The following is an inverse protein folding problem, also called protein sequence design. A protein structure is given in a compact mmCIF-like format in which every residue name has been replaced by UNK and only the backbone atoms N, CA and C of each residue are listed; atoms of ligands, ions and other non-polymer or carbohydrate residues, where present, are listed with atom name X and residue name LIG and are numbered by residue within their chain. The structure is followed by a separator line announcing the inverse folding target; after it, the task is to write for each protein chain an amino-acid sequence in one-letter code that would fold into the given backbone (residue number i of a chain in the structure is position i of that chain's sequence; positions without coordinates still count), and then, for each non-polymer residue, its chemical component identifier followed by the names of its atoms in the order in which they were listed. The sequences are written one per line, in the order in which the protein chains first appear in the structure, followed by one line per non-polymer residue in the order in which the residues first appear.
data_IF_865222565129
#
_entry.id   IF_865222565129
#
_cell.length_a   1.000
_cell.length_b   1.000
_cell.length_c   1.000
_cell.angle_alpha   90.00
_cell.angle_beta   90.00
_cell.angle_gamma   90.00
#
_symmetry.space_group_name_H-M   'P 1'
#
loop_
_entity.id
_entity.type
_entity.pdbx_description
1 polymer ?
#
# COMPACT_ATOMS: atom_id res chain seq x y z
N UNK A 1 0.00 -21.20 26.43
CA UNK A 1 0.35 -21.28 25.36
C UNK A 1 -0.03 -19.64 24.45
N UNK A 2 -1.00 -19.21 24.91
CA UNK A 2 -1.39 -17.37 24.36
C UNK A 2 0.08 -16.63 24.62
N UNK A 3 0.63 -16.72 25.32
CA UNK A 3 1.91 -15.84 25.71
C UNK A 3 3.13 -16.26 24.42
N UNK A 4 3.13 -17.15 24.26
CA UNK A 4 4.13 -18.08 23.20
C UNK A 4 4.06 -17.10 22.15
N UNK A 5 2.87 -17.37 21.25
CA UNK A 5 2.28 -16.31 20.18
C UNK A 5 2.40 -15.03 20.17
N UNK A 6 1.85 -14.62 21.11
CA UNK A 6 2.28 -13.05 21.14
C UNK A 6 3.66 -12.78 21.53
N UNK A 7 4.71 -13.38 22.15
CA UNK A 7 6.29 -13.44 21.67
C UNK A 7 6.98 -13.72 20.23
N UNK A 8 6.05 -14.44 19.82
CA UNK A 8 6.59 -14.55 18.13
C UNK A 8 6.25 -13.83 17.94
N UNK A 9 4.97 -13.06 17.34
CA UNK A 9 4.53 -11.80 16.91
C UNK A 9 5.05 -10.46 17.12
N UNK A 10 5.66 -10.31 18.53
CA UNK A 10 6.43 -9.52 18.73
C UNK A 10 8.02 -9.66 17.99
N UNK A 11 8.12 -10.91 18.19
CA UNK A 11 9.68 -11.30 17.60
C UNK A 11 9.51 -10.76 15.76
N UNK A 12 8.70 -10.99 15.12
CA UNK A 12 8.46 -10.91 13.33
C UNK A 12 8.76 -9.11 13.68
N UNK A 13 7.81 -8.45 14.37
CA UNK A 13 7.59 -7.02 14.75
C UNK A 13 8.97 -6.20 14.84
N UNK A 14 9.83 -6.77 15.32
CA UNK A 14 11.45 -6.24 16.08
C UNK A 14 11.76 -5.10 14.89
N UNK A 15 11.09 -4.04 14.33
CA UNK A 15 12.20 -3.09 13.48
C UNK A 15 13.29 -3.00 14.10
N UNK A 16 14.56 -3.06 13.41
CA UNK A 16 15.89 -2.84 14.03
C UNK A 16 15.47 -1.33 14.25
N UNK A 17 16.28 -1.02 15.68
CA UNK A 17 16.66 0.40 16.41
C UNK A 17 16.72 1.75 15.22
N UNK A 18 17.40 1.33 14.23
CA UNK A 18 18.24 2.02 12.76
C UNK A 18 16.75 2.43 11.70
N UNK A 19 15.68 1.14 11.62
CA UNK A 19 14.58 1.54 11.18
C UNK A 19 13.49 1.94 11.64
N UNK A 20 13.27 1.69 13.20
CA UNK A 20 12.30 2.40 14.15
C UNK A 20 12.70 4.33 13.80
N UNK A 21 13.62 4.59 13.79
CA UNK A 21 14.64 5.87 13.86
C UNK A 21 14.11 6.63 12.70
N UNK A 22 14.75 5.79 11.67
CA UNK A 22 14.40 6.28 10.39
C UNK A 22 12.70 6.93 10.47
N UNK A 23 11.89 5.92 10.18
CA UNK A 23 10.49 6.03 10.17
C UNK A 23 9.99 7.15 10.75
N UNK A 24 10.37 6.91 12.36
CA UNK A 24 9.88 8.53 13.07
C UNK A 24 10.68 9.69 12.93
N UNK A 25 11.86 9.73 12.13
CA UNK A 25 12.62 11.26 11.54
C UNK A 25 11.64 11.30 10.35
N UNK A 26 11.28 10.37 9.46
CA UNK A 26 11.01 10.73 8.26
C UNK A 26 8.83 10.92 9.04
N UNK A 27 8.34 10.38 9.51
CA UNK A 27 6.97 10.63 9.87
C UNK A 27 7.03 12.44 10.48
N UNK A 28 7.92 12.71 11.39
CA UNK A 28 7.75 14.07 12.23
C UNK A 28 8.37 15.29 11.34
N UNK A 29 9.44 14.79 10.49
CA UNK A 29 9.23 15.65 9.46
C UNK A 29 8.81 16.04 8.61
N UNK A 30 8.04 14.94 8.10
CA UNK A 30 6.52 15.04 7.20
C UNK A 30 5.11 16.29 8.44
N UNK A 31 5.48 15.82 9.36
CA UNK A 31 4.26 16.84 9.93
C UNK A 31 4.58 18.07 10.16
N UNK A 32 5.37 18.52 10.35
CA UNK A 32 5.95 19.62 10.04
C UNK A 32 6.55 20.78 8.67
N UNK A 33 7.18 19.67 8.01
CA UNK A 33 7.58 20.07 6.96
C UNK A 33 6.26 20.64 5.36
N UNK A 34 5.36 19.59 5.75
CA UNK A 34 3.97 19.32 4.77
C UNK A 34 2.97 20.73 5.32
N UNK A 35 2.85 20.81 6.88
CA UNK A 35 2.30 22.42 7.24
C UNK A 35 3.31 24.00 6.95
N UNK A 36 4.30 23.69 6.77
CA UNK A 36 5.25 24.63 6.52
C UNK A 36 5.58 25.17 5.37
N UNK A 37 5.68 24.02 3.99
CA UNK A 37 5.29 24.38 2.71
C UNK A 37 4.41 24.52 2.44
N UNK A 38 2.96 24.14 2.97
CA UNK A 38 1.39 24.66 2.35
C UNK A 38 1.42 26.00 2.96
N UNK A 39 1.88 26.56 3.78
CA UNK A 39 1.88 27.65 4.17
C UNK A 39 2.97 28.96 3.33
N UNK A 40 3.79 28.30 3.33
CA UNK A 40 5.20 28.70 2.23
C UNK A 40 4.25 29.22 1.02
N UNK A 41 3.82 28.19 0.41
CA UNK A 41 3.16 28.25 -0.80
C UNK A 41 2.08 29.21 -0.97
N UNK A 42 0.97 29.35 0.07
CA UNK A 42 0.06 29.96 0.44
C UNK A 42 0.22 31.54 0.38
N UNK A 43 1.12 31.52 1.53
CA UNK A 43 1.98 33.10 1.38
C UNK A 43 2.64 33.70 0.38
N UNK A 44 3.26 32.73 -0.06
CA UNK A 44 3.96 33.05 -1.32
C UNK A 44 3.32 33.96 -2.84
N UNK A 45 3.47 35.19 -3.09
CA UNK A 45 2.51 35.47 -4.40
C UNK A 45 2.89 34.38 -5.30
N UNK A 46 1.97 34.30 -6.23
CA UNK A 46 2.36 34.13 -7.27
C UNK A 46 1.26 34.58 -8.72
N UNK A 47 1.08 35.67 -8.84
CA UNK A 47 0.23 36.71 -9.62
C UNK A 47 -0.61 36.01 -11.04
N UNK A 48 0.37 34.87 -11.47
CA UNK A 48 -0.41 33.99 -12.54
C UNK A 48 -1.35 33.27 -12.40
N UNK A 49 -1.82 32.65 -10.81
CA UNK A 49 -3.00 32.21 -10.72
C UNK A 49 -3.98 32.50 -10.09
N UNK A 50 -5.17 32.20 -10.26
CA UNK A 50 -6.87 33.02 -9.59
C UNK A 50 -6.35 32.12 -8.23
N UNK A 51 -7.14 33.13 -7.14
CA UNK A 51 -6.99 32.70 -5.73
C UNK A 51 -7.53 31.29 -5.61
N UNK A 52 -8.28 30.45 -6.23
CA UNK A 52 -8.59 29.44 -5.87
C UNK A 52 -7.52 28.37 -6.30
N UNK A 53 -7.03 28.59 -7.42
CA UNK A 53 -6.22 27.69 -8.19
C UNK A 53 -4.89 27.83 -7.13
N UNK A 54 -4.41 28.93 -6.86
CA UNK A 54 -3.38 29.09 -6.00
C UNK A 54 -3.70 28.40 -4.73
N UNK A 55 -4.71 28.51 -4.05
CA UNK A 55 -4.84 27.72 -2.78
C UNK A 55 -5.17 26.46 -2.81
N UNK A 56 -5.43 25.81 -4.32
CA UNK A 56 -5.10 24.60 -4.93
C UNK A 56 -4.27 23.66 -4.56
N UNK A 57 -3.06 24.84 -5.57
CA UNK A 57 -1.80 24.23 -5.32
C UNK A 57 -0.76 24.45 -4.06
N UNK A 58 -1.31 25.13 -3.04
CA UNK A 58 -0.96 24.96 -1.64
C UNK A 58 -1.34 23.77 -0.87
N UNK A 59 -2.77 23.22 -1.06
CA UNK A 59 -3.11 22.00 -0.63
C UNK A 59 -2.58 20.97 -1.39
N UNK A 60 -2.07 20.70 -2.75
CA UNK A 60 -1.96 19.83 -3.50
C UNK A 60 0.00 19.47 -2.51
N UNK A 61 0.48 20.50 -2.86
CA UNK A 61 1.61 20.30 -1.66
C UNK A 61 1.80 20.03 -0.01
N UNK A 62 0.98 20.10 0.71
CA UNK A 62 0.70 19.56 1.46
C UNK A 62 0.16 17.66 1.44
N UNK A 63 -0.60 17.88 0.88
CA UNK A 63 -1.40 16.38 0.33
C UNK A 63 0.25 15.39 -0.22
N UNK A 64 0.65 15.79 -0.98
CA UNK A 64 2.14 15.12 -2.05
C UNK A 64 2.84 15.04 -0.53
N UNK A 65 3.24 15.81 0.13
CA UNK A 65 4.20 15.97 1.31
C UNK A 65 4.00 15.33 2.34
N UNK A 66 2.71 14.83 2.91
CA UNK A 66 2.56 13.86 3.57
C UNK A 66 2.18 12.31 3.13
N UNK A 67 1.76 12.30 1.63
CA UNK A 67 1.75 11.14 1.11
C UNK A 67 3.25 10.28 1.08
N UNK A 68 4.49 11.11 0.76
CA UNK A 68 5.73 10.74 0.51
C UNK A 68 6.40 10.67 1.97
N UNK A 69 6.06 11.16 2.54
CA UNK A 69 6.73 11.00 4.12
C UNK A 69 5.69 9.90 4.84
N UNK A 70 4.59 9.68 4.37
CA UNK A 70 3.50 8.95 5.61
C UNK A 70 3.36 9.14 6.64
N UNK A 71 3.46 10.44 7.30
CA UNK A 71 3.53 11.59 8.16
C UNK A 71 1.71 11.02 8.74
N UNK A 72 0.91 10.79 8.14
CA UNK A 72 -0.64 10.68 8.36
C UNK A 72 -0.93 9.25 7.84
N UNK A 73 -1.68 8.14 7.79
CA UNK A 73 -2.09 6.82 7.14
C UNK A 73 -2.82 7.30 6.03
N UNK A 74 -2.42 7.32 4.86
CA UNK A 74 -2.99 7.34 3.40
C UNK A 74 -4.10 7.85 3.01
N UNK A 75 -5.22 6.76 3.47
CA UNK A 75 -6.23 7.84 3.36
C UNK A 75 -7.18 8.74 4.63
N UNK A 76 -6.43 9.22 6.05
CA UNK A 76 -6.89 10.21 6.06
C UNK A 76 -6.31 11.78 5.49
N UNK A 77 -4.88 11.15 5.01
CA UNK A 77 -4.24 12.05 3.80
C UNK A 77 -5.47 12.70 2.55
N UNK A 78 -5.43 11.55 2.05
CA UNK A 78 -6.81 11.11 0.77
C UNK A 78 -8.01 12.45 1.25
N UNK A 79 -8.43 12.35 2.30
CA UNK A 79 -9.59 12.96 2.53
C UNK A 79 -9.23 14.08 3.09
N UNK A 80 -7.60 14.57 4.05
CA UNK A 80 -7.71 15.54 4.03
C UNK A 80 -7.79 17.05 3.23
N UNK A 81 -7.07 16.43 1.84
CA UNK A 81 -6.80 17.08 0.68
C UNK A 81 -8.62 18.00 0.23
N UNK A 82 -9.53 17.23 -0.01
CA UNK A 82 -10.46 17.47 -0.30
C UNK A 82 -11.73 18.16 0.66
N UNK A 83 -11.32 18.30 1.48
CA UNK A 83 -11.88 18.65 3.27
C UNK A 83 -11.04 20.35 3.14
N UNK A 84 -9.36 20.61 2.81
CA UNK A 84 -9.31 21.86 2.66
C UNK A 84 -9.46 22.49 1.79
N UNK A 85 -9.91 21.68 0.06
CA UNK A 85 -10.60 22.50 -0.80
C UNK A 85 -11.45 22.53 -0.79
N UNK A 86 -12.53 22.50 0.31
CA UNK A 86 -14.06 22.84 0.90
C UNK A 86 -13.83 24.31 1.66
N UNK A 87 -12.92 23.78 2.83
CA UNK A 87 -12.67 25.06 3.43
C UNK A 87 -12.48 26.12 2.73
N UNK A 88 -11.53 26.39 1.78
CA UNK A 88 -10.93 27.22 0.98
C UNK A 88 -11.71 27.77 0.23
N UNK A 89 -13.25 27.04 0.18
CA UNK A 89 -13.87 27.49 -1.16
C UNK A 89 -13.59 27.00 -2.30
N UNK A 90 -12.64 26.45 -2.88
CA UNK A 90 -12.21 25.78 -4.12
C UNK A 90 -13.32 25.58 -4.64
N UNK A 91 -13.84 24.08 -4.25
CA UNK A 91 -14.84 23.49 -4.85
C UNK A 91 -15.93 23.26 -3.99
N UNK A 92 -17.37 23.04 -4.03
CA UNK A 92 -18.13 22.84 -3.55
C UNK A 92 -18.56 21.17 -2.84
N UNK A 93 -18.63 20.65 -2.01
CA UNK A 93 -18.22 19.71 -1.15
C UNK A 93 -19.29 18.35 -1.91
N UNK A 94 -20.07 18.34 -2.70
CA UNK A 94 -20.25 17.71 -3.60
C UNK A 94 -19.50 17.03 -4.84
N UNK A 95 -18.82 18.36 -5.30
CA UNK A 95 -17.87 18.03 -6.21
C UNK A 95 -16.29 17.49 -5.58
N UNK A 96 -16.11 17.97 -4.39
CA UNK A 96 -14.68 17.58 -3.41
C UNK A 96 -14.37 16.15 -2.94
N UNK A 97 -15.75 16.10 -2.82
CA UNK A 97 -16.35 14.32 -2.52
C UNK A 97 -16.54 13.30 -3.16
N UNK A 98 -17.11 14.04 -4.42
CA UNK A 98 -18.02 13.00 -5.46
C UNK A 98 -17.32 11.93 -5.91
N UNK A 99 -15.61 12.04 -6.18
CA UNK A 99 -14.96 11.21 -6.76
C UNK A 99 -14.81 9.62 -5.53
N UNK A 100 -15.05 9.75 -4.29
CA UNK A 100 -15.11 8.57 -3.30
C UNK A 100 -16.35 8.09 -3.68
N UNK A 101 -17.54 8.58 -4.33
CA UNK A 101 -18.39 7.55 -5.30
C UNK A 101 -18.16 7.21 -6.55
N UNK A 102 -16.61 7.06 -7.23
CA UNK A 102 -16.27 6.70 -8.74
C UNK A 102 -16.82 5.52 -8.69
N UNK A 103 -17.40 4.72 -9.30
CA UNK A 103 -18.02 3.08 -9.73
C UNK A 103 -16.71 2.51 -9.94
N UNK A 104 -15.47 2.98 -10.64
CA UNK A 104 -13.93 2.18 -10.42
C UNK A 104 -13.77 1.58 -8.66
N UNK A 105 -14.04 2.69 -8.04
CA UNK A 105 -13.47 2.25 -6.42
C UNK A 105 -14.41 0.89 -6.07
N UNK A 106 -15.84 0.95 -6.45
CA UNK A 106 -16.69 -0.32 -5.86
C UNK A 106 -16.13 -1.22 -6.84
N UNK A 107 -15.96 -0.92 -8.21
CA UNK A 107 -15.14 -2.03 -8.84
C UNK A 107 -13.78 -2.79 -8.09
N UNK A 108 -13.12 -1.80 -7.22
CA UNK A 108 -11.74 -2.35 -6.42
C UNK A 108 -12.12 -2.80 -5.23
N UNK A 109 -13.44 -2.73 -4.98
CA UNK A 109 -13.77 -3.29 -3.45
C UNK A 109 -14.15 -4.55 -3.66
N UNK A 110 -15.21 -4.79 -4.83
CA UNK A 110 -15.75 -5.93 -5.23
C UNK A 110 -14.78 -6.72 -5.92
N UNK A 111 -13.52 -6.26 -6.39
CA UNK A 111 -12.41 -7.10 -6.85
C UNK A 111 -11.39 -7.46 -5.35
N UNK A 112 -11.33 -6.56 -4.40
CA UNK A 112 -10.99 -6.88 -3.12
C UNK A 112 -11.57 -8.47 -2.46
N UNK A 113 -13.06 -7.67 -2.41
CA UNK A 113 -13.57 -9.13 -1.78
C UNK A 113 -13.93 -10.84 -2.16
N UNK A 114 -13.39 -10.86 -3.83
CA UNK A 114 -13.14 -11.70 -4.32
C UNK A 114 -11.87 -12.41 -4.19
N UNK A 115 -10.97 -11.62 -4.20
CA UNK A 115 -9.56 -11.68 -3.70
C UNK A 115 -9.33 -12.63 -2.40
N UNK A 116 -10.06 -11.94 -1.56
CA UNK A 116 -10.49 -12.31 0.16
C UNK A 116 -10.87 -13.64 -0.06
N UNK A 117 -11.98 -14.11 -0.76
CA UNK A 117 -12.84 -15.37 -0.75
C UNK A 117 -11.99 -16.40 -1.03
N UNK A 118 -11.08 -16.27 -2.06
CA UNK A 118 -10.37 -16.98 -3.06
C UNK A 118 -9.05 -17.59 -1.70
N UNK A 119 -8.39 -16.17 -1.19
CA UNK A 119 -7.59 -16.31 0.19
C UNK A 119 -8.19 -17.48 1.36
N UNK A 120 -9.74 -16.54 1.41
CA UNK A 120 -9.93 -17.68 2.70
C UNK A 120 -10.50 -19.35 2.31
N UNK A 121 -10.53 -19.49 1.05
CA UNK A 121 -10.64 -20.45 0.93
C UNK A 121 -9.75 -21.41 0.22
N UNK A 122 -8.88 -21.17 0.30
CA UNK A 122 -7.21 -21.63 0.08
C UNK A 122 -7.15 -22.17 -1.54
N UNK A 123 -7.99 -20.97 -2.38
CA UNK A 123 -7.73 -21.41 -3.61
C UNK A 123 -6.32 -21.40 -4.11
N UNK A 124 -5.80 -20.17 -3.41
CA UNK A 124 -4.69 -19.70 -3.91
C UNK A 124 -3.52 -20.09 -3.95
N UNK A 125 -3.53 -21.37 -2.98
CA UNK A 125 -2.49 -22.45 -2.09
C UNK A 125 -2.90 -23.69 -3.30
N UNK A 126 -4.03 -23.76 -3.36
CA UNK A 126 -4.05 -25.09 -4.07
C UNK A 126 -3.88 -24.86 -5.67
N UNK A 127 -4.10 -23.38 -6.03
CA UNK A 127 -3.55 -23.49 -7.78
C UNK A 127 -1.94 -23.38 -7.70
N UNK A 128 -0.68 -22.71 -6.55
CA UNK A 128 0.66 -22.53 -6.70
C UNK A 128 0.55 -24.22 -5.98
N UNK A 129 0.17 -24.93 -5.35
CA UNK A 129 0.86 -26.24 -5.32
C UNK A 129 0.31 -27.37 -6.42
N UNK A 130 -0.70 -27.13 -6.91
CA UNK A 130 -0.84 -27.56 -8.30
C UNK A 130 0.04 -27.32 -9.32
N UNK A 131 0.43 -26.63 -9.99
CA UNK A 131 1.26 -26.14 -10.88
C UNK A 131 2.83 -26.67 -10.28
N UNK A 132 3.10 -26.22 -8.67
CA UNK A 132 4.70 -26.62 -8.07
C UNK A 132 4.59 -27.88 -7.88
N UNK A 133 3.41 -28.76 -7.66
CA UNK A 133 3.78 -30.51 -7.77
C UNK A 133 4.02 -31.24 -9.16
N UNK A 134 3.60 -30.17 -10.45
CA UNK A 134 3.99 -30.95 -11.39
C UNK A 134 5.27 -31.63 -11.48
N UNK A 135 5.54 -32.80 -12.06
CA UNK A 135 6.57 -33.56 -11.88
C UNK A 135 7.67 -33.49 -12.99
N UNK A 136 7.43 -32.20 -13.81
CA UNK A 136 8.11 -31.78 -15.30
C UNK A 136 8.60 -30.55 -14.23
N UNK A 137 8.45 -29.91 -13.37
CA UNK A 137 9.25 -28.74 -12.82
C UNK A 137 9.72 -28.92 -11.66
N UNK A 138 9.88 -29.91 -10.86
CA UNK A 138 11.02 -30.87 -9.91
C UNK A 138 12.24 -31.01 -10.92
N UNK A 139 12.72 -31.17 -11.99
CA UNK A 139 13.58 -31.77 -12.70
C UNK A 139 14.38 -31.09 -13.09
N UNK A 140 14.63 -29.35 -12.92
CA UNK A 140 15.51 -28.52 -12.96
C UNK A 140 15.56 -27.60 -12.14
N UNK A 141 16.42 -26.70 -11.20
CA UNK A 141 15.76 -25.37 -10.06
C UNK A 141 15.49 -24.67 -11.44
N UNK A 142 16.23 -24.54 -12.36
CA UNK A 142 15.85 -22.81 -13.50
C UNK A 142 14.29 -23.08 -13.82
N UNK A 143 13.81 -24.25 -14.10
CA UNK A 143 12.25 -24.63 -13.93
C UNK A 143 11.21 -24.56 -13.14
N UNK A 144 11.74 -24.72 -11.53
CA UNK A 144 10.88 -24.55 -10.70
C UNK A 144 11.41 -23.12 -10.28
N UNK A 145 12.56 -22.45 -10.50
CA UNK A 145 12.38 -20.80 -10.12
C UNK A 145 11.36 -20.01 -11.30
N UNK A 146 11.16 -20.70 -12.54
CA UNK A 146 10.54 -20.08 -13.46
C UNK A 146 8.86 -20.21 -13.46
N UNK A 147 8.32 -21.19 -12.66
CA UNK A 147 7.33 -22.07 -12.74
C UNK A 147 6.56 -21.27 -11.36
N UNK A 148 7.41 -20.98 -10.36
CA UNK A 148 7.17 -20.34 -8.48
C UNK A 148 7.20 -19.03 -9.14
N UNK A 149 7.75 -18.05 -10.23
CA UNK A 149 7.86 -16.79 -10.51
C UNK A 149 6.67 -16.77 -11.45
N UNK A 150 6.36 -17.22 -12.34
CA UNK A 150 4.93 -17.73 -13.08
C UNK A 150 4.20 -17.40 -11.81
N UNK A 151 3.47 -18.36 -11.01
CA UNK A 151 2.48 -18.79 -10.50
C UNK A 151 2.50 -17.48 -9.37
N UNK A 152 3.39 -16.99 -8.83
CA UNK A 152 3.48 -15.47 -8.10
C UNK A 152 3.11 -14.72 -8.64
N UNK A 153 3.57 -14.39 -10.21
CA UNK A 153 2.74 -13.39 -11.04
C UNK A 153 1.38 -13.28 -10.94
N UNK A 154 1.03 -14.22 -11.93
CA UNK A 154 -0.71 -14.94 -12.22
C UNK A 154 -1.63 -14.31 -10.90
N UNK A 155 -0.86 -15.01 -10.02
CA UNK A 155 -1.78 -14.71 -8.31
C UNK A 155 -2.06 -13.22 -7.90
N UNK A 156 -1.04 -12.70 -7.95
CA UNK A 156 -0.71 -11.46 -8.13
C UNK A 156 -1.80 -10.20 -9.13
N UNK A 157 -2.07 -10.76 -10.05
CA UNK A 157 -3.05 -10.38 -10.64
C UNK A 157 -4.23 -10.20 -10.19
N UNK A 158 -4.80 -11.23 -9.46
CA UNK A 158 -6.07 -11.46 -8.68
C UNK A 158 -6.22 -11.06 -7.24
N UNK A 159 -5.16 -11.34 -6.67
CA UNK A 159 -5.14 -11.37 -5.12
C UNK A 159 -3.83 -9.99 -4.80
N UNK A 160 -3.95 -9.26 -3.54
CA UNK A 160 -3.33 -8.24 -3.06
C UNK A 160 -2.00 -8.79 -3.25
N UNK A 161 -0.96 -7.45 -3.51
CA UNK A 161 0.68 -8.07 -3.67
C UNK A 161 1.10 -8.42 -2.37
N UNK A 162 1.16 -7.96 -1.42
CA UNK A 162 1.34 -8.18 -0.11
C UNK A 162 0.86 -9.84 0.04
N UNK A 163 -0.49 -10.29 0.08
CA UNK A 163 -0.86 -11.37 0.03
C UNK A 163 -0.08 -12.33 -0.59
N UNK A 164 0.15 -12.34 -1.73
CA UNK A 164 0.95 -13.07 -2.55
C UNK A 164 2.06 -13.56 -2.33
N UNK A 165 2.87 -12.02 -1.78
CA UNK A 165 4.71 -12.36 -1.25
C UNK A 165 4.27 -13.11 -0.12
N UNK A 166 3.57 -12.97 1.38
CA UNK A 166 3.19 -13.64 2.25
C UNK A 166 2.84 -15.07 2.02
N UNK A 167 2.31 -15.18 1.11
CA UNK A 167 1.40 -16.74 0.73
C UNK A 167 2.91 -17.66 0.28
N UNK A 168 3.66 -16.79 -0.42
CA UNK A 168 4.77 -17.35 -1.83
C UNK A 168 5.85 -17.44 -0.83
N UNK A 169 6.00 -16.76 0.10
CA UNK A 169 7.28 -16.74 0.90
C UNK A 169 7.40 -18.38 1.77
N UNK A 170 6.55 -19.10 2.63
CA UNK A 170 6.80 -19.89 2.89
C UNK A 170 7.19 -21.38 1.69
N UNK A 171 5.98 -21.13 0.62
CA UNK A 171 6.74 -22.31 -0.22
C UNK A 171 7.88 -22.07 -0.94
N UNK A 172 8.38 -20.50 -1.39
CA UNK A 172 10.09 -20.64 -1.42
C UNK A 172 11.03 -20.92 -0.82
N UNK A 173 11.01 -20.87 0.54
CA UNK A 173 11.72 -21.33 2.12
C UNK A 173 11.46 -23.01 1.98
N UNK A 174 10.40 -23.40 1.90
CA UNK A 174 10.24 -24.96 1.53
C UNK A 174 11.49 -25.42 0.48
N UNK A 175 10.81 -24.89 -0.78
CA UNK A 175 11.55 -25.24 -1.32
C UNK A 175 13.17 -25.26 -1.73
N UNK A 176 13.89 -23.58 -1.24
CA UNK A 176 14.98 -23.73 -1.41
C UNK A 176 15.82 -24.63 -0.04
N UNK A 177 15.11 -25.44 0.92
CA UNK A 177 15.52 -26.02 1.59
C UNK A 177 15.72 -27.60 1.10
N UNK A 178 14.92 -27.73 0.42
CA UNK A 178 14.93 -29.56 -0.32
C UNK A 178 15.85 -29.34 -1.10
N UNK A 179 16.25 -28.02 -1.66
CA UNK A 179 17.48 -28.05 -2.68
C UNK A 179 18.91 -28.24 -2.47
N UNK A 180 18.98 -28.15 -0.74
CA UNK A 180 20.15 -28.41 -0.24
C UNK A 180 20.38 -30.07 0.02
#
# INVERSE_FOLDING_TARGET
MAGQARKADAEIEAYSRAEARFNRRRRTAGLILGPALFLLVLLWPLPSLTPQAHSLAAVIVLVVGLWVTEALPIAATALLGPILAIVFRIAPARDALGPFSDPIIFLFIGSFMLAEAMFVHGLDRRIAYTALSLRWVGRSPTRMLAVFGGVAATLSMWISNTATAAMMFPIGMSIVAHLR
#
